data_IF_799574748671
#
_entry.id   IF_799574748671
#
_cell.length_a   1.000
_cell.length_b   1.000
_cell.length_c   1.000
_cell.angle_alpha   90.00
_cell.angle_beta   90.00
_cell.angle_gamma   90.00
#
_symmetry.space_group_name_H-M   'P 1'
#
loop_
_entity.id
_entity.type
_entity.pdbx_description
1 polymer ?
#
# COMPACT_ATOMS: atom_id res chain seq x y z
N UNK A 1 -8.64 21.80 -68.71
CA UNK A 1 -6.91 21.22 -68.35
C UNK A 1 -7.00 20.15 -67.32
N UNK A 2 -6.62 18.91 -67.91
CA UNK A 2 -6.97 18.08 -66.76
C UNK A 2 -5.19 17.57 -66.32
N UNK A 3 -5.85 17.17 -65.15
CA UNK A 3 -4.66 16.81 -63.68
C UNK A 3 -4.28 15.53 -64.27
N UNK A 4 -3.38 15.69 -65.40
CA UNK A 4 -2.31 14.02 -65.46
C UNK A 4 -1.72 13.42 -64.18
N UNK A 5 -2.57 12.72 -63.62
CA UNK A 5 -2.27 11.49 -62.27
C UNK A 5 -0.83 10.53 -62.70
N UNK A 6 0.19 10.82 -62.53
CA UNK A 6 1.54 10.11 -62.65
C UNK A 6 1.37 8.97 -62.13
N UNK A 7 1.27 7.95 -63.11
CA UNK A 7 1.10 6.67 -63.68
C UNK A 7 1.92 5.61 -62.25
N UNK A 8 2.97 6.58 -61.03
CA UNK A 8 2.96 5.67 -59.93
C UNK A 8 1.85 5.34 -59.00
N UNK A 9 0.84 6.38 -58.73
CA UNK A 9 0.10 6.45 -57.68
C UNK A 9 -1.06 5.37 -57.89
N UNK A 10 -0.82 4.79 -58.78
CA UNK A 10 -2.45 3.23 -59.23
C UNK A 10 -2.05 2.41 -57.98
N UNK A 11 -0.84 2.23 -56.97
CA UNK A 11 -0.85 1.01 -56.26
C UNK A 11 -1.67 2.01 -55.00
N UNK A 12 -1.78 3.25 -54.42
CA UNK A 12 -2.71 3.65 -53.68
C UNK A 12 -3.90 3.66 -53.70
N UNK A 13 -4.59 3.71 -54.89
CA UNK A 13 -5.99 3.63 -55.48
C UNK A 13 -6.29 2.00 -55.13
N UNK A 14 -5.42 1.04 -55.24
CA UNK A 14 -5.56 -0.25 -55.67
C UNK A 14 -5.70 -1.01 -54.03
N UNK A 15 -4.37 -0.02 -53.32
CA UNK A 15 -4.30 -0.80 -52.03
C UNK A 15 -5.61 -0.06 -50.98
N UNK A 16 -6.33 1.05 -51.68
CA UNK A 16 -7.60 1.69 -50.18
C UNK A 16 -8.71 1.38 -51.25
N UNK A 17 -8.73 0.74 -52.32
CA UNK A 17 -9.95 -0.12 -52.89
C UNK A 17 -10.15 -1.43 -52.21
N UNK A 18 -8.51 -2.39 -51.83
CA UNK A 18 -8.68 -3.23 -51.65
C UNK A 18 -9.12 -3.44 -49.37
N UNK A 19 -8.38 -2.20 -49.04
CA UNK A 19 -9.00 -1.72 -47.54
C UNK A 19 -10.16 -1.44 -47.33
N UNK A 20 -11.47 -0.91 -48.27
CA UNK A 20 -12.74 -0.81 -47.98
C UNK A 20 -13.65 -1.83 -48.57
N UNK A 21 -13.07 -2.65 -49.12
CA UNK A 21 -13.98 -4.20 -49.46
C UNK A 21 -14.33 -4.92 -48.48
N UNK A 22 -15.39 -4.63 -48.65
CA UNK A 22 -16.29 -5.74 -46.95
C UNK A 22 -15.57 -7.25 -47.40
N UNK A 23 -15.12 -8.06 -48.68
CA UNK A 23 -14.65 -9.56 -48.38
C UNK A 23 -13.18 -9.31 -48.17
N UNK A 24 -12.63 -8.23 -47.74
CA UNK A 24 -11.34 -8.05 -47.37
C UNK A 24 -11.01 -7.52 -45.70
N UNK A 25 -11.30 -8.84 -44.54
CA UNK A 25 -10.94 -8.35 -43.58
C UNK A 25 -9.32 -8.55 -42.99
N UNK A 26 -8.81 -6.84 -43.83
CA UNK A 26 -7.75 -6.50 -43.30
C UNK A 26 -7.76 -5.93 -42.13
N UNK A 27 -8.92 -5.41 -41.71
CA UNK A 27 -8.99 -4.66 -40.98
C UNK A 27 -10.17 -4.78 -39.76
N UNK A 28 -9.86 -5.52 -39.00
CA UNK A 28 -10.62 -5.46 -37.52
C UNK A 28 -9.44 -5.50 -36.56
N UNK A 29 -8.15 -6.21 -36.95
CA UNK A 29 -7.39 -5.87 -35.68
C UNK A 29 -6.20 -4.98 -35.81
N UNK A 30 -5.86 -4.29 -36.88
CA UNK A 30 -4.72 -3.76 -37.77
C UNK A 30 -4.81 -2.25 -38.51
N UNK A 31 -5.88 -2.01 -38.41
CA UNK A 31 -6.52 -0.47 -38.48
C UNK A 31 -5.68 -0.20 -37.08
N UNK A 32 -4.56 0.19 -36.74
CA UNK A 32 -4.35 0.90 -35.40
C UNK A 32 -5.57 1.99 -34.91
N UNK A 33 -6.27 1.80 -34.30
CA UNK A 33 -7.29 2.32 -33.26
C UNK A 33 -5.66 3.65 -32.88
N UNK A 34 -5.43 4.66 -33.79
CA UNK A 34 -5.06 5.91 -33.07
C UNK A 34 -5.70 5.96 -32.18
N UNK A 35 -5.62 5.35 -31.28
CA UNK A 35 -6.54 6.40 -30.04
C UNK A 35 -5.16 7.06 -29.95
N UNK A 36 -5.19 8.22 -30.16
CA UNK A 36 -4.29 9.29 -29.89
C UNK A 36 -4.86 9.24 -28.47
N UNK A 37 -4.45 8.91 -26.95
CA UNK A 37 -4.72 8.73 -25.86
C UNK A 37 -4.25 10.25 -25.37
N UNK A 38 -5.16 10.90 -25.44
CA UNK A 38 -4.92 12.22 -24.94
C UNK A 38 -5.16 12.08 -23.96
N UNK A 39 -3.60 11.96 -22.45
CA UNK A 39 -3.94 11.49 -21.47
C UNK A 39 -4.64 12.28 -20.82
N UNK A 40 -5.70 11.69 -20.09
CA UNK A 40 -6.00 12.62 -18.96
C UNK A 40 -5.11 13.29 -18.30
N UNK A 41 -5.37 14.76 -18.15
CA UNK A 41 -4.48 15.61 -17.25
C UNK A 41 -4.40 15.02 -15.62
N UNK A 42 -3.71 15.27 -14.96
CA UNK A 42 -3.87 15.30 -13.47
C UNK A 42 -3.08 16.14 -12.98
N UNK A 43 -3.95 16.47 -12.12
CA UNK A 43 -3.77 17.82 -10.73
C UNK A 43 -3.41 17.28 -9.38
N UNK A 44 -2.01 17.82 -8.76
CA UNK A 44 -1.69 17.92 -7.49
C UNK A 44 -2.38 18.69 -6.45
N UNK A 45 -3.06 18.55 -5.95
CA UNK A 45 -3.66 19.75 -5.03
C UNK A 45 -3.69 19.37 -3.69
N UNK A 46 -3.49 20.28 -2.90
CA UNK A 46 -3.80 20.53 -1.66
C UNK A 46 -4.98 19.90 -0.79
N UNK A 47 -5.01 19.08 0.34
CA UNK A 47 -6.24 18.10 0.88
C UNK A 47 -7.54 19.11 0.36
N UNK A 48 -7.50 20.74 0.05
CA UNK A 48 -8.75 21.85 0.54
C UNK A 48 -8.61 22.17 -0.92
N UNK A 49 -7.82 21.84 -1.99
CA UNK A 49 -8.04 21.96 -3.44
C UNK A 49 -7.94 23.28 -3.58
N UNK A 50 -7.61 24.09 -2.83
CA UNK A 50 -7.01 25.31 -2.85
C UNK A 50 -5.77 25.71 -3.49
N UNK A 51 -5.12 24.75 -3.64
CA UNK A 51 -3.28 25.14 -3.57
C UNK A 51 -2.79 24.32 -5.14
N UNK A 52 -2.57 24.68 -6.44
CA UNK A 52 -2.29 23.36 -7.15
C UNK A 52 -0.77 23.23 -7.09
N UNK A 53 -0.07 22.25 -6.74
CA UNK A 53 1.34 21.77 -6.33
C UNK A 53 1.80 21.62 -7.75
N UNK A 54 1.02 21.01 -8.69
CA UNK A 54 1.75 20.01 -9.90
C UNK A 54 0.66 19.63 -10.62
N UNK A 55 0.88 19.85 -11.84
CA UNK A 55 -0.38 19.56 -13.11
C UNK A 55 0.70 18.64 -14.56
N UNK A 56 0.12 17.23 -14.47
CA UNK A 56 0.54 16.91 -15.82
C UNK A 56 -0.24 16.83 -16.98
N UNK A 57 -0.06 16.17 -18.32
CA UNK A 57 -0.77 15.79 -19.32
C UNK A 57 -1.08 14.23 -19.00
N UNK A 58 -0.78 13.34 -17.82
CA UNK A 58 -0.82 12.13 -17.94
C UNK A 58 -0.57 11.45 -16.84
N UNK A 59 -0.95 10.36 -16.37
CA UNK A 59 -1.00 9.52 -15.29
C UNK A 59 0.24 9.01 -15.61
N UNK A 60 0.88 8.45 -16.34
CA UNK A 60 2.61 8.01 -16.42
C UNK A 60 3.70 8.78 -15.54
N UNK A 61 3.31 10.44 -16.28
CA UNK A 61 4.59 11.36 -15.99
C UNK A 61 4.17 11.60 -14.71
N UNK A 62 3.31 11.91 -13.84
CA UNK A 62 3.00 12.19 -12.73
C UNK A 62 3.96 11.02 -11.86
N UNK A 63 3.79 10.00 -12.36
CA UNK A 63 4.62 8.75 -11.81
C UNK A 63 6.05 8.34 -11.75
N UNK A 64 6.31 9.27 -13.19
CA UNK A 64 7.89 9.24 -13.31
C UNK A 64 7.86 10.83 -12.39
N UNK A 65 7.69 11.74 -12.73
CA UNK A 65 8.26 12.88 -12.23
C UNK A 65 8.10 12.91 -10.44
N UNK A 66 7.00 12.42 -9.77
CA UNK A 66 7.18 12.57 -8.38
C UNK A 66 7.34 11.30 -7.64
N UNK A 67 7.76 10.23 -8.19
CA UNK A 67 8.15 8.90 -8.17
C UNK A 67 6.16 8.26 -7.30
N UNK A 68 5.24 8.62 -7.64
CA UNK A 68 4.41 8.23 -7.18
C UNK A 68 4.00 6.73 -7.46
N UNK A 69 3.97 5.43 -6.92
CA UNK A 69 3.11 4.44 -7.68
C UNK A 69 2.19 4.41 -8.31
N UNK A 70 2.34 3.55 -9.25
CA UNK A 70 0.66 3.37 -10.22
C UNK A 70 -0.43 3.09 -9.56
N UNK A 71 -0.59 2.03 -8.26
CA UNK A 71 -1.59 1.58 -7.47
C UNK A 71 -2.40 2.73 -7.07
N UNK A 72 -1.34 3.75 -6.33
CA UNK A 72 -1.52 4.81 -5.38
C UNK A 72 -2.28 5.91 -6.19
N UNK A 73 -1.88 6.59 -7.15
CA UNK A 73 -2.64 7.04 -8.31
C UNK A 73 -4.07 6.60 -8.68
N UNK A 74 -4.14 5.65 -8.69
CA UNK A 74 -5.18 5.02 -9.19
C UNK A 74 -6.23 5.01 -8.07
N UNK A 75 -6.16 4.81 -6.67
CA UNK A 75 -6.68 4.84 -5.48
C UNK A 75 -7.27 5.90 -5.28
N UNK A 76 -6.26 7.06 -5.30
CA UNK A 76 -6.18 8.45 -5.13
C UNK A 76 -7.38 9.44 -5.88
N UNK A 77 -7.41 8.68 -7.61
CA UNK A 77 -8.43 9.05 -7.95
C UNK A 77 -9.70 8.71 -7.96
N UNK A 78 -9.85 7.61 -7.11
CA UNK A 78 -11.40 7.61 -7.01
C UNK A 78 -11.52 7.78 -5.40
N UNK A 79 -11.01 9.03 -4.92
CA UNK A 79 -11.36 9.62 -3.67
C UNK A 79 -10.24 9.30 -2.07
N UNK A 80 -9.52 8.76 -2.71
CA UNK A 80 -8.53 8.76 -1.63
C UNK A 80 -7.33 9.69 -1.51
N UNK A 81 -7.40 10.10 -0.19
CA UNK A 81 -6.06 10.96 -0.17
C UNK A 81 -4.85 10.88 0.30
N UNK A 82 -4.38 11.54 -0.73
CA UNK A 82 -2.45 10.71 -0.82
C UNK A 82 -1.58 11.57 0.23
N UNK A 83 -1.17 10.17 0.98
CA UNK A 83 -0.36 10.56 2.73
C UNK A 83 -1.46 11.48 3.44
N UNK A 84 -1.90 11.58 3.38
CA UNK A 84 -3.37 12.68 4.38
C UNK A 84 -3.07 14.01 3.90
N UNK A 85 -2.32 14.51 2.93
CA UNK A 85 -1.80 16.13 2.92
C UNK A 85 -2.06 15.84 1.58
N UNK A 86 -2.42 15.36 0.40
CA UNK A 86 -2.73 16.01 -1.13
C UNK A 86 -3.88 15.28 -1.51
N UNK A 87 -4.48 15.92 -2.73
CA UNK A 87 -5.41 15.48 -3.01
C UNK A 87 -4.97 15.31 -5.02
N UNK A 88 -5.26 14.31 -5.51
CA UNK A 88 -5.01 13.76 -6.69
C UNK A 88 -6.47 13.79 -7.78
N UNK A 89 -6.54 14.48 -8.33
CA UNK A 89 -7.90 14.67 -9.03
C UNK A 89 -7.29 14.40 -10.97
N UNK A 90 -8.63 14.11 -11.47
CA UNK A 90 -8.10 14.59 -13.37
C UNK A 90 -8.95 15.88 -13.20
N UNK A 91 -10.06 16.07 -12.66
CA UNK A 91 -10.54 17.26 -13.14
C UNK A 91 -9.93 18.69 -12.60
N UNK A 92 -10.03 19.79 -13.60
CA UNK A 92 -9.27 21.29 -12.80
C UNK A 92 -10.19 21.57 -11.76
N UNK A 93 -9.75 21.91 -10.56
CA UNK A 93 -10.57 22.68 -9.30
C UNK A 93 -10.68 24.35 -10.08
N UNK A 94 -11.77 24.84 -10.00
CA UNK A 94 -11.89 26.45 -10.48
C UNK A 94 -11.74 26.97 -9.62
N UNK A 95 -10.53 27.93 -9.40
CA UNK A 95 -10.10 28.95 -7.81
C UNK A 95 -9.11 28.60 -7.15
N UNK A 96 -7.98 27.43 -7.86
CA UNK A 96 -6.76 27.21 -7.26
C UNK A 96 -5.95 28.10 -7.79
N UNK A 97 -5.42 28.30 -6.57
CA UNK A 97 -4.11 28.98 -6.45
C UNK A 97 -3.17 28.23 -7.28
N UNK A 98 -2.32 28.63 -8.26
CA UNK A 98 -1.15 27.97 -8.58
C UNK A 98 0.11 28.37 -7.01
N UNK A 99 0.76 27.22 -6.77
CA UNK A 99 2.25 27.47 -5.85
C UNK A 99 3.71 27.63 -7.01
N UNK A 100 3.28 28.03 -7.90
CA UNK A 100 4.94 28.23 -8.93
C UNK A 100 5.83 27.16 -8.39
N UNK A 101 5.73 26.00 -7.74
CA UNK A 101 7.05 25.14 -7.62
C UNK A 101 7.30 24.43 -8.83
N UNK A 102 8.57 24.39 -8.77
CA UNK A 102 9.32 23.26 -9.54
C UNK A 102 9.11 21.66 -9.40
N UNK A 103 9.25 20.71 -10.61
CA UNK A 103 8.96 19.24 -10.47
C UNK A 103 9.84 18.81 -9.43
N UNK A 104 11.34 19.61 -9.29
CA UNK A 104 11.87 18.82 -8.15
C UNK A 104 11.73 19.25 -6.24
N UNK A 105 11.53 20.67 -7.08
CA UNK A 105 10.73 21.28 -5.29
C UNK A 105 9.08 20.02 -4.61
N UNK A 106 8.31 20.25 -5.81
CA UNK A 106 7.36 19.18 -5.44
C UNK A 106 7.82 17.55 -5.18
N UNK A 107 8.94 16.78 -6.07
CA UNK A 107 9.28 15.79 -5.60
C UNK A 107 9.82 15.58 -4.33
N UNK A 108 10.39 16.39 -3.61
CA UNK A 108 11.64 16.84 -2.53
C UNK A 108 10.09 16.92 -1.02
N UNK A 109 9.30 17.66 -1.52
CA UNK A 109 8.12 18.16 -0.50
C UNK A 109 7.45 16.69 -0.12
N UNK A 110 7.03 16.05 -1.51
CA UNK A 110 6.65 14.58 -1.45
C UNK A 110 7.75 13.55 -0.15
N UNK A 111 8.83 13.43 -0.94
CA UNK A 111 9.37 12.65 -0.20
C UNK A 111 9.33 12.75 1.44
N UNK A 112 9.63 14.62 1.73
CA UNK A 112 9.42 15.44 3.45
C UNK A 112 7.78 14.38 4.08
N UNK A 113 7.00 14.93 3.74
CA UNK A 113 5.79 14.20 3.78
C UNK A 113 5.31 12.71 3.95
N UNK A 114 6.21 11.75 3.25
CA UNK A 114 6.26 10.48 3.25
C UNK A 114 6.77 9.90 4.35
N UNK A 115 7.65 10.79 4.70
CA UNK A 115 8.64 10.44 5.99
C UNK A 115 7.86 10.52 7.43
N UNK A 116 7.34 12.08 7.43
CA UNK A 116 6.08 12.65 8.13
C UNK A 116 4.80 11.28 8.57
N UNK A 117 4.59 11.22 7.14
CA UNK A 117 3.21 10.08 7.47
C UNK A 117 3.30 8.72 8.09
N UNK A 118 4.96 8.13 7.99
CA UNK A 118 5.57 6.93 7.92
C UNK A 118 5.63 6.99 9.80
N UNK A 119 6.40 8.23 10.34
CA UNK A 119 6.58 8.51 11.47
C UNK A 119 5.27 8.53 12.86
N UNK A 120 4.28 8.79 11.71
CA UNK A 120 3.18 9.46 12.57
C UNK A 120 2.23 7.96 12.79
N UNK A 121 2.10 6.76 11.17
CA UNK A 121 1.25 5.61 11.05
C UNK A 121 2.20 4.67 11.75
N UNK A 122 3.94 4.63 12.23
CA UNK A 122 4.63 3.31 12.43
C UNK A 122 3.84 3.79 14.22
N UNK A 123 4.05 4.60 14.70
CA UNK A 123 4.16 4.81 16.53
C UNK A 123 3.06 3.91 16.77
N UNK A 124 1.42 3.62 15.95
CA UNK A 124 0.74 3.11 16.64
C UNK A 124 0.64 1.46 15.71
N UNK A 125 0.92 0.95 15.05
CA UNK A 125 0.84 -0.37 14.32
C UNK A 125 1.74 -1.56 14.74
N UNK A 126 3.21 -1.29 14.84
CA UNK A 126 3.95 -1.70 14.66
C UNK A 126 4.68 -2.71 15.99
N UNK A 127 5.00 -1.82 17.14
CA UNK A 127 5.83 -2.47 18.39
C UNK A 127 4.79 -2.56 19.15
N UNK A 128 4.23 -3.61 19.55
CA UNK A 128 3.06 -4.39 20.53
C UNK A 128 4.03 -4.62 21.27
N UNK A 129 4.32 -4.37 22.60
CA UNK A 129 5.22 -4.52 23.26
C UNK A 129 4.39 -6.01 24.20
N UNK A 130 5.55 -6.73 23.95
CA UNK A 130 5.54 -8.15 24.78
C UNK A 130 6.33 -8.43 25.81
N UNK A 131 5.60 -9.24 26.87
CA UNK A 131 5.65 -9.82 28.17
C UNK A 131 6.20 -11.26 27.97
N UNK A 132 7.25 -11.65 28.54
CA UNK A 132 7.94 -13.29 28.74
C UNK A 132 7.41 -13.48 30.07
N UNK A 133 6.76 -14.38 30.81
CA UNK A 133 6.82 -15.58 31.44
C UNK A 133 7.51 -16.54 31.78
N UNK A 134 8.84 -16.90 32.41
CA UNK A 134 9.48 -17.79 32.60
C UNK A 134 8.53 -19.11 33.42
N UNK A 135 8.22 -20.29 32.97
CA UNK A 135 7.91 -21.09 33.36
C UNK A 135 7.84 -21.66 34.92
N UNK A 136 9.51 -21.78 34.90
CA UNK A 136 10.24 -22.16 36.72
C UNK A 136 10.05 -21.29 37.65
N UNK A 137 10.65 -20.50 37.12
CA UNK A 137 11.08 -18.94 38.14
C UNK A 137 9.65 -18.18 38.34
N UNK A 138 8.54 -17.81 37.50
CA UNK A 138 7.71 -16.46 37.48
C UNK A 138 8.03 -15.35 37.20
N UNK A 139 9.20 -15.47 36.34
CA UNK A 139 9.63 -14.23 36.34
C UNK A 139 9.22 -13.62 34.88
N UNK A 140 9.10 -12.39 35.18
CA UNK A 140 8.15 -11.82 33.98
C UNK A 140 9.32 -10.25 33.58
N UNK A 141 9.60 -10.13 32.17
CA UNK A 141 10.47 -9.44 31.45
C UNK A 141 9.68 -9.16 30.22
N UNK A 142 9.52 -7.70 29.93
CA UNK A 142 8.80 -6.77 29.25
C UNK A 142 10.00 -6.88 27.91
N UNK A 143 9.76 -6.73 26.74
CA UNK A 143 10.33 -6.43 25.63
C UNK A 143 9.81 -5.63 24.67
N UNK A 144 10.12 -4.34 23.68
CA UNK A 144 9.73 -3.85 23.31
C UNK A 144 8.93 -4.36 21.86
N UNK A 145 9.68 -5.59 21.25
CA UNK A 145 9.02 -6.42 20.07
C UNK A 145 9.44 -7.88 20.08
N UNK A 146 8.97 -8.62 19.60
CA UNK A 146 9.74 -9.92 19.05
C UNK A 146 10.76 -9.95 18.53
N UNK A 147 11.69 -8.98 18.09
CA UNK A 147 13.01 -9.06 17.53
C UNK A 147 13.79 -9.03 18.65
N UNK A 148 13.10 -7.92 19.71
CA UNK A 148 14.36 -7.56 21.17
C UNK A 148 14.36 -9.16 21.36
N UNK A 149 13.12 -9.76 21.65
CA UNK A 149 12.89 -11.00 22.24
C UNK A 149 13.94 -12.27 21.53
N UNK A 150 14.45 -12.40 20.55
CA UNK A 150 15.30 -13.30 19.98
C UNK A 150 16.16 -12.95 20.17
N UNK A 151 16.68 -11.85 20.16
CA UNK A 151 18.08 -11.04 19.97
C UNK A 151 18.16 -11.48 21.73
N UNK A 152 17.58 -11.00 23.02
CA UNK A 152 17.34 -11.57 24.03
C UNK A 152 18.10 -12.93 24.34
N UNK A 153 17.50 -13.81 23.68
CA UNK A 153 17.66 -15.02 23.66
C UNK A 153 18.75 -16.18 22.84
N UNK A 154 19.41 -15.20 21.47
CA UNK A 154 20.39 -15.53 21.17
C UNK A 154 21.67 -15.29 22.32
N UNK A 155 21.43 -14.57 23.32
CA UNK A 155 22.64 -13.91 23.93
C UNK A 155 22.59 -15.04 24.84
N UNK A 156 21.88 -15.80 25.54
CA UNK A 156 21.48 -16.91 26.31
C UNK A 156 21.63 -18.06 25.36
N UNK A 157 22.86 -18.32 23.94
CA UNK A 157 22.28 -18.77 23.48
C UNK A 157 21.28 -20.29 22.86
N UNK A 158 20.10 -19.88 22.89
CA UNK A 158 18.64 -20.13 22.98
C UNK A 158 18.38 -19.56 21.24
N UNK A 159 17.67 -20.42 20.51
CA UNK A 159 17.87 -20.02 18.74
C UNK A 159 16.33 -20.24 19.07
N UNK A 160 15.51 -18.81 18.64
CA UNK A 160 14.09 -18.96 18.81
C UNK A 160 13.81 -18.19 17.56
N UNK A 161 12.39 -18.90 17.24
CA UNK A 161 12.04 -18.38 16.04
C UNK A 161 10.95 -17.44 15.61
N UNK A 162 11.15 -16.26 15.30
CA UNK A 162 10.40 -15.08 15.43
C UNK A 162 9.08 -15.69 14.97
N UNK A 163 8.70 -16.32 13.55
CA UNK A 163 7.19 -16.79 13.17
C UNK A 163 6.48 -18.12 14.39
N UNK A 164 7.34 -18.41 14.65
CA UNK A 164 6.32 -19.41 16.20
C UNK A 164 6.43 -18.47 17.10
N UNK A 165 6.99 -17.93 17.40
CA UNK A 165 6.76 -16.31 18.85
C UNK A 165 5.39 -15.87 18.36
N UNK A 166 5.68 -15.89 16.67
CA UNK A 166 4.44 -14.84 16.29
C UNK A 166 3.00 -15.40 16.96
N UNK A 167 3.06 -17.02 16.47
CA UNK A 167 1.80 -17.38 16.49
C UNK A 167 1.16 -18.19 17.78
N UNK A 168 2.10 -18.13 18.45
CA UNK A 168 1.94 -18.44 20.24
C UNK A 168 1.64 -17.30 21.51
N UNK A 169 1.90 -16.08 20.20
CA UNK A 169 1.41 -15.06 21.65
C UNK A 169 -0.03 -15.13 21.92
N UNK A 170 0.06 -14.78 23.27
CA UNK A 170 -0.92 -14.92 23.69
C UNK A 170 -2.31 -16.46 23.86
N UNK A 171 -1.55 -17.53 23.44
CA UNK A 171 -1.61 -18.31 23.89
C UNK A 171 -1.13 -19.17 25.22
N UNK A 172 -1.81 -20.02 25.91
CA UNK A 172 -1.37 -20.52 27.18
C UNK A 172 -0.08 -21.57 26.87
N UNK A 173 0.23 -22.02 25.27
CA UNK A 173 1.31 -22.79 25.37
C UNK A 173 2.72 -22.41 25.72
N UNK A 174 3.54 -22.89 26.16
CA UNK A 174 5.05 -22.73 26.72
C UNK A 174 5.67 -22.67 25.36
N UNK A 175 6.67 -21.96 25.11
CA UNK A 175 7.94 -22.51 24.28
C UNK A 175 9.17 -22.46 24.36
N UNK A 176 9.54 -23.05 24.48
CA UNK A 176 11.19 -23.38 25.58
C UNK A 176 11.46 -22.91 27.00
N UNK A 177 10.27 -23.32 28.00
CA UNK A 177 9.99 -23.45 28.92
C UNK A 177 9.27 -21.47 29.32
N UNK A 178 9.24 -20.66 28.04
CA UNK A 178 8.21 -19.13 28.38
C UNK A 178 7.42 -18.85 27.39
N UNK A 179 6.47 -18.13 28.20
CA UNK A 179 5.23 -18.14 27.83
C UNK A 179 5.14 -16.42 27.30
N UNK A 180 4.58 -16.05 26.32
CA UNK A 180 4.77 -14.89 25.74
C UNK A 180 3.23 -14.11 25.40
N UNK A 181 3.14 -13.22 26.41
CA UNK A 181 1.68 -12.27 26.19
C UNK A 181 2.20 -11.03 25.86
N UNK A 182 0.60 -10.76 24.86
CA UNK A 182 1.25 -9.03 24.27
C UNK A 182 0.44 -8.34 25.77
N UNK A 183 1.48 -6.75 26.26
CA UNK A 183 0.94 -6.15 27.05
C UNK A 183 -0.65 -5.08 27.04
N UNK A 184 -1.56 -5.54 26.12
CA UNK A 184 -2.38 -5.02 25.16
C UNK A 184 -3.97 -5.75 24.93
N UNK A 185 -3.96 -6.38 25.98
CA UNK A 185 -5.02 -6.87 26.07
C UNK A 185 -5.17 -7.06 27.55
N UNK A 186 -6.75 -6.52 27.79
CA UNK A 186 -7.10 -6.75 29.38
C UNK A 186 -6.85 -8.18 29.80
N UNK A 187 -6.96 -8.40 31.30
CA UNK A 187 -6.56 -9.17 31.91
C UNK A 187 -7.69 -10.63 31.76
N UNK A 188 -6.60 -11.36 31.19
CA UNK A 188 -6.78 -12.94 31.07
C UNK A 188 -8.39 -13.38 31.55
N UNK A 189 -9.26 -13.86 31.12
CA UNK A 189 -10.47 -14.77 32.02
C UNK A 189 -9.32 -15.65 32.98
N UNK A 190 -9.68 -15.27 34.03
CA UNK A 190 -9.84 -15.90 35.39
C UNK A 190 -10.20 -17.23 35.27
N UNK A 191 -9.59 -18.37 34.90
CA UNK A 191 -9.93 -19.84 34.92
C UNK A 191 -10.85 -19.67 36.29
N UNK A 192 -11.90 -19.83 36.73
CA UNK A 192 -12.69 -19.87 38.28
C UNK A 192 -11.79 -21.62 38.61
N UNK A 193 -11.60 -21.60 39.68
CA UNK A 193 -10.95 -23.21 39.81
C UNK A 193 -12.17 -23.88 40.02
N UNK A 194 -12.08 -25.32 39.21
CA UNK A 194 -12.95 -25.98 39.18
C UNK A 194 -12.93 -26.77 40.67
N UNK A 195 -14.50 -26.84 40.52
CA UNK A 195 -15.57 -27.40 41.85
C UNK A 195 -14.59 -28.38 41.83
N UNK A 196 -14.37 -28.55 43.39
CA UNK A 196 -13.46 -29.70 43.89
C UNK A 196 -14.39 -30.72 43.91
N UNK A 197 -14.76 -31.87 43.66
CA UNK A 197 -15.69 -33.04 43.65
C UNK A 197 -15.56 -33.76 44.99
N UNK A 198 -16.85 -32.96 46.00
CA UNK A 198 -17.24 -33.53 47.12
C UNK A 198 -17.54 -34.78 46.87
N UNK A 199 -16.71 -36.36 46.60
CA UNK A 199 -16.65 -37.31 47.35
C UNK A 199 -16.74 -37.06 48.51
N UNK A 200 -17.76 -37.41 49.37
CA UNK A 200 -17.91 -37.52 51.19
C UNK A 200 -18.72 -39.02 50.29
N UNK A 201 -17.92 -40.06 50.37
CA UNK A 201 -18.30 -41.55 51.02
C UNK A 201 -18.40 -41.42 52.50
N UNK A 202 -19.48 -41.59 53.13
CA UNK A 202 -19.01 -42.94 54.32
C UNK A 202 -19.97 -42.46 55.80
N UNK A 203 -20.63 -43.31 55.69
CA UNK A 203 -21.03 -43.64 57.50
C UNK A 203 -21.57 -42.92 58.11
N UNK A 204 -23.41 -43.39 58.33
CA UNK A 204 -23.80 -43.93 59.78
C UNK A 204 -25.10 -44.77 59.39
#
# INVERSE_FOLDING_TARGET
>A
MGAEFYSNDYFLFLEQYYLLHKSFNLNTQRIVNFRVSQGNRIYLYDLEGRTLYYSSKSLSQIQGDLGIHPNTCKSCLKGNNYLNFFNITDTPIEGAVLANFTVPEVASLISEKKVLFLSSTSKTKFSKSLIIKETETGKTQEFPSITAIVNYFKTLNIIMDRNKIAKIINTSESYKGYLFISSLRDPLPLLEPAELAEEEGGES
#
